data_IF_062470274089
#
_entry.id   IF_062470274089
#
_cell.length_a   1.000
_cell.length_b   1.000
_cell.length_c   1.000
_cell.angle_alpha   90.00
_cell.angle_beta   90.00
_cell.angle_gamma   90.00
#
_symmetry.space_group_name_H-M   'P 1'
#
loop_
_entity.id
_entity.type
_entity.pdbx_description
1 polymer ?
#
# COMPACT_ATOMS: atom_id res chain seq x y z
N UNK A 1 32.07 -26.58 -30.26
CA UNK A 1 31.17 -25.27 -29.88
C UNK A 1 31.69 -24.17 -31.04
N UNK A 2 32.72 -23.64 -30.97
CA UNK A 2 32.44 -22.59 -31.99
C UNK A 2 31.83 -22.29 -33.64
N UNK A 3 31.79 -23.94 -34.05
CA UNK A 3 31.21 -24.33 -35.74
C UNK A 3 29.68 -24.26 -35.33
N UNK A 4 29.34 -24.90 -34.07
CA UNK A 4 28.06 -25.01 -34.11
C UNK A 4 27.27 -23.63 -33.64
N UNK A 5 28.08 -22.72 -32.63
CA UNK A 5 27.43 -21.20 -32.56
C UNK A 5 27.89 -20.61 -33.83
N UNK A 6 28.62 -20.48 -34.64
CA UNK A 6 28.85 -20.19 -36.26
C UNK A 6 27.41 -20.39 -37.09
N UNK A 7 27.41 -21.51 -36.79
CA UNK A 7 26.03 -22.15 -37.78
C UNK A 7 24.37 -21.36 -36.81
N UNK A 8 24.53 -21.24 -35.90
CA UNK A 8 23.42 -20.95 -35.39
C UNK A 8 22.94 -19.54 -35.48
N UNK A 9 24.40 -18.70 -35.29
CA UNK A 9 24.56 -17.37 -35.79
C UNK A 9 23.82 -16.82 -37.10
N UNK A 10 24.40 -17.49 -38.01
CA UNK A 10 24.52 -17.54 -39.35
C UNK A 10 22.66 -18.29 -39.91
N UNK A 11 22.31 -18.93 -39.16
CA UNK A 11 20.93 -18.91 -39.54
C UNK A 11 20.12 -17.83 -38.84
N UNK A 12 20.24 -17.65 -37.93
CA UNK A 12 19.32 -16.33 -37.43
C UNK A 12 19.69 -15.12 -38.34
N UNK A 13 21.19 -14.92 -39.18
CA UNK A 13 21.18 -13.69 -40.02
C UNK A 13 21.03 -14.09 -41.74
N UNK A 14 19.52 -14.40 -41.69
CA UNK A 14 18.84 -15.23 -43.49
C UNK A 14 19.70 -13.81 -44.33
N UNK A 15 19.68 -14.09 -45.70
CA UNK A 15 20.22 -13.39 -46.88
C UNK A 15 18.54 -13.80 -47.21
N UNK A 16 18.46 -12.20 -48.10
CA UNK A 16 17.11 -11.85 -48.60
C UNK A 16 16.28 -13.24 -49.08
N UNK A 17 16.48 -14.46 -50.14
CA UNK A 17 15.68 -15.53 -50.20
C UNK A 17 15.37 -16.19 -48.93
N UNK A 18 15.17 -16.51 -47.88
CA UNK A 18 14.44 -16.82 -46.95
C UNK A 18 14.21 -15.63 -45.77
N UNK A 19 13.20 -14.52 -46.72
CA UNK A 19 12.49 -13.61 -45.56
C UNK A 19 11.86 -14.29 -44.53
N UNK A 20 11.11 -15.09 -44.60
CA UNK A 20 10.00 -15.84 -44.24
C UNK A 20 10.59 -16.71 -42.84
N UNK A 21 11.90 -17.04 -42.49
CA UNK A 21 13.05 -17.62 -41.37
C UNK A 21 12.98 -16.54 -40.46
N UNK A 22 13.18 -15.20 -40.88
CA UNK A 22 13.72 -13.91 -40.38
C UNK A 22 12.39 -13.84 -39.65
N UNK A 23 11.34 -13.52 -40.05
CA UNK A 23 10.31 -13.01 -39.84
C UNK A 23 10.01 -14.14 -38.55
N UNK A 24 9.57 -15.60 -38.89
CA UNK A 24 9.34 -16.59 -37.63
C UNK A 24 10.43 -16.15 -36.18
N UNK A 25 11.64 -15.83 -36.47
CA UNK A 25 12.40 -15.44 -35.71
C UNK A 25 12.04 -14.18 -34.89
N UNK A 26 12.17 -13.08 -35.54
CA UNK A 26 11.51 -12.17 -35.30
C UNK A 26 10.56 -12.44 -34.22
N UNK A 27 9.23 -12.54 -34.70
CA UNK A 27 8.02 -13.32 -33.83
C UNK A 27 8.57 -13.96 -32.44
N UNK A 28 9.30 -15.12 -32.46
CA UNK A 28 9.65 -15.63 -31.19
C UNK A 28 10.57 -14.60 -30.55
N UNK A 29 11.24 -13.87 -30.85
CA UNK A 29 12.22 -12.61 -30.14
C UNK A 29 11.16 -11.99 -29.63
N UNK A 30 10.33 -10.99 -30.78
CA UNK A 30 8.98 -10.69 -30.28
C UNK A 30 7.97 -11.30 -28.71
N UNK A 31 7.92 -12.52 -28.94
CA UNK A 31 6.94 -13.29 -28.17
C UNK A 31 7.79 -13.16 -26.46
N UNK A 32 9.29 -13.89 -26.49
CA UNK A 32 9.79 -13.75 -25.39
C UNK A 32 10.05 -12.21 -24.89
N UNK A 33 10.28 -11.31 -25.44
CA UNK A 33 10.48 -10.34 -24.98
C UNK A 33 9.37 -9.26 -24.46
N UNK A 34 8.31 -9.62 -25.31
CA UNK A 34 6.65 -8.81 -24.71
C UNK A 34 6.21 -9.85 -23.17
N UNK A 35 7.08 -11.22 -23.72
CA UNK A 35 6.55 -11.93 -22.17
C UNK A 35 7.49 -11.60 -20.62
N UNK A 36 8.78 -10.87 -21.30
CA UNK A 36 9.67 -10.94 -20.49
C UNK A 36 9.24 -9.25 -19.74
N UNK A 37 8.91 -8.32 -20.73
CA UNK A 37 8.81 -7.16 -20.61
C UNK A 37 7.19 -7.15 -19.40
N UNK A 38 6.31 -7.91 -19.90
CA UNK A 38 4.85 -7.82 -18.92
C UNK A 38 5.40 -8.33 -17.71
N UNK A 39 6.22 -9.58 -17.38
CA UNK A 39 6.60 -10.00 -16.03
C UNK A 39 7.13 -9.12 -15.19
N UNK A 40 8.46 -8.03 -15.62
CA UNK A 40 8.77 -7.03 -15.26
C UNK A 40 7.81 -6.37 -14.74
N UNK A 41 7.08 -5.80 -15.52
CA UNK A 41 6.26 -4.61 -15.57
C UNK A 41 4.97 -5.20 -13.97
N UNK A 42 4.62 -6.38 -13.92
CA UNK A 42 3.93 -7.07 -12.94
C UNK A 42 4.29 -7.06 -11.89
N UNK A 43 5.73 -7.40 -11.85
CA UNK A 43 6.32 -7.71 -10.98
C UNK A 43 6.80 -6.24 -10.25
N UNK A 44 6.87 -4.82 -10.87
CA UNK A 44 7.00 -3.73 -10.66
C UNK A 44 5.99 -2.77 -9.61
N UNK A 45 4.71 -3.60 -10.57
CA UNK A 45 3.20 -2.87 -10.22
C UNK A 45 3.03 -3.66 -8.52
N UNK A 46 3.60 -5.07 -8.64
CA UNK A 46 3.56 -5.85 -7.14
C UNK A 46 3.81 -5.23 -5.90
N UNK A 47 5.23 -5.11 -6.42
CA UNK A 47 6.41 -4.65 -5.60
C UNK A 47 6.18 -3.25 -5.15
N UNK A 48 5.52 -2.38 -5.98
CA UNK A 48 5.09 -0.91 -5.42
C UNK A 48 4.24 -0.73 -4.97
N UNK A 49 2.59 -1.37 -4.97
CA UNK A 49 1.87 -1.32 -4.46
C UNK A 49 1.97 -2.25 -3.03
N UNK A 50 2.54 -3.19 -2.93
CA UNK A 50 2.94 -3.37 -1.51
C UNK A 50 3.91 -2.78 -0.83
N UNK A 51 4.75 -1.69 -1.29
CA UNK A 51 5.91 -0.77 -0.26
C UNK A 51 5.30 0.58 -0.49
N UNK A 52 4.13 0.67 -1.03
CA UNK A 52 3.19 2.01 -1.36
C UNK A 52 2.70 1.95 -0.09
N UNK A 53 1.65 0.87 0.54
CA UNK A 53 0.62 1.02 1.17
C UNK A 53 1.01 0.31 2.64
N UNK A 54 2.51 -0.57 2.57
CA UNK A 54 3.05 -1.01 3.68
C UNK A 54 3.89 0.64 4.60
N UNK A 55 4.22 1.30 3.57
CA UNK A 55 5.10 2.73 4.00
C UNK A 55 3.66 3.54 4.57
N UNK A 56 2.51 4.10 3.96
CA UNK A 56 1.89 4.74 4.45
C UNK A 56 0.83 4.55 5.54
N UNK A 57 0.87 3.28 5.52
CA UNK A 57 0.06 2.67 7.05
C UNK A 57 1.07 2.54 8.11
N UNK A 58 2.31 2.35 7.70
CA UNK A 58 3.48 2.35 9.24
C UNK A 58 3.22 3.86 9.46
N UNK A 59 3.59 4.48 8.72
CA UNK A 59 3.59 6.27 8.64
C UNK A 59 2.17 7.08 9.81
N UNK A 60 1.17 6.66 9.52
CA UNK A 60 0.24 6.58 9.86
C UNK A 60 -0.24 6.00 11.10
N UNK A 61 0.23 4.66 11.20
CA UNK A 61 -0.41 4.25 12.95
C UNK A 61 0.87 3.84 13.42
N UNK A 62 0.43 3.62 14.64
CA UNK A 62 1.13 3.02 15.76
C UNK A 62 1.55 1.45 15.48
N UNK A 63 2.99 0.57 15.80
CA UNK A 63 3.04 -0.44 15.05
C UNK A 63 2.60 -0.99 16.05
N UNK A 64 2.12 -1.37 17.65
CA UNK A 64 1.40 -1.86 18.59
C UNK A 64 0.28 -0.64 19.15
N UNK A 65 -0.65 -1.44 19.40
CA UNK A 65 -1.68 -0.86 19.92
C UNK A 65 -2.02 -2.19 21.34
N UNK A 66 -1.90 -1.56 22.62
CA UNK A 66 -2.12 -2.13 23.92
C UNK A 66 -3.35 -1.40 24.64
N UNK A 67 -4.30 -2.24 24.80
CA UNK A 67 -5.68 -2.60 25.40
C UNK A 67 -5.88 -3.14 26.70
N UNK A 68 -7.07 -2.32 27.29
CA UNK A 68 -7.65 -3.15 28.12
C UNK A 68 -8.92 -4.21 27.10
N UNK A 69 -9.21 -5.39 27.93
CA UNK A 69 -9.91 -6.77 27.25
C UNK A 69 -11.34 -5.60 28.21
N UNK A 70 -11.15 -5.61 29.42
CA UNK A 70 -12.39 -5.33 30.16
C UNK A 70 -13.12 -4.00 29.47
N UNK A 71 -13.19 -3.26 28.83
CA UNK A 71 -13.38 -2.00 27.69
C UNK A 71 -13.56 -0.85 28.43
N UNK A 72 -12.92 -1.09 30.09
CA UNK A 72 -13.19 0.41 31.31
C UNK A 72 -12.07 1.01 30.91
N UNK A 73 -11.44 1.21 30.11
CA UNK A 73 -10.12 1.96 29.94
C UNK A 73 -8.90 1.67 30.47
N UNK A 74 -7.80 2.05 30.70
CA UNK A 74 -6.39 1.86 31.00
C UNK A 74 -6.30 3.52 32.75
N UNK A 75 -6.65 3.37 32.81
CA UNK A 75 -6.32 3.94 34.76
C UNK A 75 -5.24 3.84 34.98
N UNK A 76 -4.29 4.65 35.47
CA UNK A 76 -2.76 5.40 36.07
C UNK A 76 -1.98 5.01 34.75
N UNK A 77 -2.41 5.11 33.74
CA UNK A 77 -1.75 4.95 32.46
C UNK A 77 -0.63 5.27 32.64
N UNK A 78 -0.11 6.61 33.56
CA UNK A 78 1.37 7.18 33.43
C UNK A 78 2.49 6.63 34.10
N UNK A 79 1.84 6.06 34.89
CA UNK A 79 3.35 4.73 35.20
C UNK A 79 3.58 3.41 34.72
N UNK A 80 2.67 3.05 33.90
CA UNK A 80 2.30 1.90 33.26
C UNK A 80 3.06 2.16 31.66
N UNK A 81 2.67 3.67 30.87
CA UNK A 81 3.48 4.30 30.12
C UNK A 81 5.15 4.18 30.24
N UNK A 82 5.41 4.56 31.32
CA UNK A 82 6.76 4.77 31.45
C UNK A 82 7.56 3.16 31.44
N UNK A 83 7.15 2.71 32.32
CA UNK A 83 7.86 1.07 32.59
C UNK A 83 7.52 0.82 30.95
N UNK A 84 6.75 0.31 30.17
CA UNK A 84 6.76 0.23 28.82
C UNK A 84 7.48 0.75 27.76
N UNK A 85 7.38 2.06 27.93
CA UNK A 85 8.11 2.88 27.04
C UNK A 85 10.06 2.60 27.10
N UNK A 86 10.20 2.09 28.20
CA UNK A 86 11.69 1.53 28.28
C UNK A 86 12.37 0.00 28.02
N UNK A 87 10.72 -0.85 28.00
CA UNK A 87 11.11 -2.55 27.13
C UNK A 87 12.17 -2.37 25.98
N UNK A 88 13.00 -3.30 25.70
CA UNK A 88 13.34 -3.55 24.75
C UNK A 88 12.61 -3.43 23.14
N UNK A 89 13.49 -3.08 22.14
CA UNK A 89 12.88 -3.07 20.89
C UNK A 89 11.28 -1.59 20.76
N UNK A 90 11.25 -1.27 22.06
CA UNK A 90 10.52 -0.04 22.14
C UNK A 90 11.07 1.33 21.79
N UNK A 91 10.37 1.94 20.30
CA UNK A 91 11.25 3.60 20.52
C UNK A 91 10.44 4.49 21.08
N UNK A 92 9.12 4.32 20.99
CA UNK A 92 8.42 6.11 22.19
C UNK A 92 7.03 4.83 22.10
N UNK A 93 6.26 5.47 22.96
CA UNK A 93 5.25 5.09 23.41
C UNK A 93 4.28 6.37 23.59
N UNK A 94 3.01 6.39 23.18
CA UNK A 94 1.70 7.33 23.09
C UNK A 94 0.23 7.19 23.97
N UNK A 95 0.11 7.48 24.43
CA UNK A 95 -1.27 7.68 25.10
C UNK A 95 -2.22 8.06 24.39
N UNK A 96 -3.55 7.27 24.17
CA UNK A 96 -4.63 8.09 23.37
C UNK A 96 -5.85 7.33 23.74
N UNK A 97 -7.08 8.08 23.12
CA UNK A 97 -8.63 7.25 23.11
C UNK A 97 -8.44 7.12 21.55
N UNK A 98 -9.52 5.90 21.56
CA UNK A 98 -10.05 6.06 19.89
C UNK A 98 -11.57 5.39 20.20
N UNK A 99 -12.39 6.44 19.77
CA UNK A 99 -13.89 6.53 19.80
C UNK A 99 -14.63 6.61 18.70
N UNK A 100 -15.84 5.49 17.96
CA UNK A 100 -16.56 6.32 17.21
C UNK A 100 -17.57 7.15 17.73
N UNK A 101 -17.53 8.42 16.51
CA UNK A 101 -18.52 9.56 16.51
C UNK A 101 -18.91 9.65 15.06
N UNK A 102 -20.06 10.35 15.64
CA UNK A 102 -20.70 11.17 14.58
C UNK A 102 -20.00 12.82 14.26
N UNK A 103 -19.22 13.37 13.13
CA UNK A 103 -19.15 14.63 13.00
C UNK A 103 -19.87 14.83 11.98
N UNK A 104 -20.65 16.11 12.18
CA UNK A 104 -21.51 16.96 11.51
C UNK A 104 -21.78 18.54 11.14
N UNK A 105 -21.41 18.52 9.68
CA UNK A 105 -21.56 20.54 9.83
C UNK A 105 -23.15 20.33 8.53
N UNK A 106 -23.92 20.90 9.59
CA UNK A 106 -25.47 21.63 9.42
C UNK A 106 -26.02 20.06 8.70
N UNK A 107 -26.57 20.23 7.59
CA UNK A 107 -27.39 18.58 7.33
C UNK A 107 -25.96 17.34 6.81
N UNK A 108 -25.38 17.52 6.85
CA UNK A 108 -24.10 16.80 6.02
C UNK A 108 -23.86 16.24 7.50
N UNK A 109 -23.21 15.24 7.35
CA UNK A 109 -22.66 14.17 8.52
C UNK A 109 -22.49 12.81 8.12
N UNK A 110 -20.78 12.59 8.73
CA UNK A 110 -20.29 11.47 8.67
C UNK A 110 -19.54 10.86 9.95
N UNK A 111 -19.87 9.56 9.64
CA UNK A 111 -19.14 8.65 11.11
C UNK A 111 -17.54 8.37 10.79
N UNK A 112 -16.91 8.83 11.82
CA UNK A 112 -15.45 9.12 12.13
C UNK A 112 -15.05 8.18 13.40
N UNK A 113 -13.68 7.79 12.89
CA UNK A 113 -12.75 7.78 14.45
C UNK A 113 -11.98 8.57 15.00
N UNK A 114 -12.45 8.98 16.32
CA UNK A 114 -11.89 9.93 16.96
C UNK A 114 -11.33 9.96 17.89
N UNK A 115 -9.59 10.48 17.53
CA UNK A 115 -8.49 9.82 18.07
C UNK A 115 -7.90 11.27 19.03
N UNK A 116 -8.25 10.86 20.75
CA UNK A 116 -7.47 12.15 21.38
C UNK A 116 -6.17 11.81 21.62
N UNK A 117 -5.73 12.89 22.07
CA UNK A 117 -4.00 12.26 21.95
C UNK A 117 -3.40 13.79 22.41
N UNK A 118 -1.95 13.16 22.69
CA UNK A 118 -0.92 13.94 23.71
C UNK A 118 -0.20 14.39 21.97
N UNK A 119 0.16 15.72 21.81
CA UNK A 119 0.84 15.61 20.69
C UNK A 119 1.97 15.46 20.79
N UNK A 120 3.09 15.86 22.21
CA UNK A 120 4.15 15.47 22.58
C UNK A 120 4.73 14.08 22.52
N UNK A 121 3.89 13.04 22.48
CA UNK A 121 4.12 12.06 22.73
C UNK A 121 3.85 11.41 21.03
N UNK A 122 2.59 11.56 20.70
CA UNK A 122 2.47 11.12 19.20
C UNK A 122 3.24 11.73 17.98
N UNK A 123 4.04 12.89 18.05
CA UNK A 123 4.88 13.15 17.62
C UNK A 123 6.04 12.20 17.42
N UNK A 124 6.45 11.37 18.19
CA UNK A 124 7.38 10.43 18.41
C UNK A 124 6.81 8.86 17.94
N UNK A 125 6.05 8.62 17.85
CA UNK A 125 4.72 7.44 17.54
C UNK A 125 4.30 7.31 16.30
N UNK A 126 3.75 8.43 15.71
CA UNK A 126 3.05 8.40 14.15
C UNK A 126 3.71 9.51 13.32
N UNK A 127 3.87 9.96 11.84
CA UNK A 127 4.04 10.82 11.10
C UNK A 127 2.65 11.57 11.13
N UNK A 128 1.27 11.33 11.71
CA UNK A 128 -0.13 12.11 11.22
C UNK A 128 -0.14 13.89 11.22
N UNK A 129 0.65 14.33 12.52
CA UNK A 129 0.59 15.54 12.70
C UNK A 129 1.75 16.26 11.79
N UNK A 130 2.39 15.43 10.73
CA UNK A 130 3.06 16.27 9.87
C UNK A 130 2.48 16.21 8.25
N UNK A 131 1.54 15.35 8.45
CA UNK A 131 0.72 15.50 7.52
C UNK A 131 -0.65 16.77 7.33
N UNK A 132 -0.34 17.08 8.11
CA UNK A 132 -1.78 18.57 8.12
C UNK A 132 -0.94 19.24 6.82
N UNK A 133 -2.19 19.47 5.73
CA UNK A 133 -1.31 20.62 4.71
C UNK A 133 -2.56 21.78 4.56
N UNK A 134 -3.81 21.64 5.27
CA UNK A 134 -4.22 23.18 6.04
C UNK A 134 -4.10 23.88 7.13
N UNK A 135 -4.17 24.44 7.56
CA UNK A 135 -3.99 25.20 9.24
C UNK A 135 -2.86 24.59 9.92
N UNK A 136 -3.13 24.69 11.07
CA UNK A 136 -1.59 24.25 11.92
C UNK A 136 -2.32 22.80 13.04
N UNK A 137 -1.31 22.18 13.09
CA UNK A 137 -1.59 20.92 14.34
C UNK A 137 -0.92 22.11 15.57
N UNK A 138 -0.36 22.93 15.50
CA UNK A 138 0.26 23.74 16.63
C UNK A 138 -1.29 24.26 17.77
N UNK A 139 -2.58 24.16 16.88
CA UNK A 139 -3.68 24.26 17.73
C UNK A 139 -3.91 23.34 18.63
N UNK A 140 -3.72 22.14 18.17
CA UNK A 140 -3.62 20.85 19.48
C UNK A 140 -3.08 21.19 20.73
N UNK A 141 -1.58 21.89 20.29
CA UNK A 141 -0.56 22.06 21.53
C UNK A 141 -1.14 22.99 21.96
N UNK A 142 -1.77 23.72 22.31
CA UNK A 142 -1.90 24.66 23.68
C UNK A 142 -2.90 23.57 24.67
N UNK A 143 -2.66 24.80 25.87
CA UNK A 143 -3.12 23.87 27.04
C UNK A 143 -4.63 24.26 26.88
N UNK A 144 -5.32 23.24 27.06
CA UNK A 144 -7.17 23.66 27.61
C UNK A 144 -6.99 25.10 28.29
N UNK A 145 -7.65 26.07 27.99
CA UNK A 145 -7.66 27.27 28.63
C UNK A 145 -9.26 27.11 29.33
N UNK A 146 -8.59 26.63 30.62
CA UNK A 146 -9.65 26.28 31.82
C UNK A 146 -10.52 27.80 31.85
N UNK A 147 -11.35 28.93 31.38
CA UNK A 147 -12.24 29.21 31.80
C UNK A 147 -13.47 28.40 32.60
N UNK A 148 -13.09 28.77 33.52
CA UNK A 148 -13.81 28.39 34.94
C UNK A 148 -15.78 29.31 34.62
N UNK A 149 -15.71 29.33 33.56
CA UNK A 149 -16.81 30.79 33.52
C UNK A 149 -18.42 30.43 34.16
N UNK A 150 -18.62 30.00 35.08
CA UNK A 150 -19.71 29.59 36.09
C UNK A 150 -20.12 31.55 36.01
N UNK A 151 -20.62 31.84 35.20
CA UNK A 151 -20.99 33.54 35.31
C UNK A 151 -22.89 33.15 35.94
N UNK A 152 -23.21 33.38 37.31
CA UNK A 152 -24.72 33.06 37.63
C UNK A 152 -25.92 34.10 36.36
N UNK A 153 -26.27 33.19 36.27
CA UNK A 153 -27.89 33.75 35.83
C UNK A 153 -28.57 34.61 37.08
N UNK A 154 -28.74 35.99 36.52
CA UNK A 154 -29.77 36.80 36.98
C UNK A 154 -30.50 36.64 36.25
N UNK A 155 -31.92 36.92 37.01
CA UNK A 155 -33.12 36.76 36.37
C UNK A 155 -33.38 38.12 36.83
N UNK A 156 -34.26 38.42 35.80
CA UNK A 156 -34.83 39.70 35.63
C UNK A 156 -34.25 40.88 34.80
N UNK A 157 -34.87 41.13 33.42
CA UNK A 157 -35.63 42.54 32.72
C UNK A 157 -36.67 42.01 31.65
N UNK A 158 -37.37 42.62 31.63
CA UNK A 158 -38.29 42.20 30.25
C UNK A 158 -37.84 43.86 30.00
N UNK A 159 -37.06 43.51 28.36
CA UNK A 159 -36.88 44.82 27.61
C UNK A 159 -37.48 44.23 25.86
N UNK A 160 -38.28 44.60 25.32
CA UNK A 160 -38.95 44.93 23.64
C UNK A 160 -37.72 45.05 22.48
N UNK A 161 -37.97 44.04 21.64
CA UNK A 161 -37.08 43.99 20.54
C UNK A 161 -37.11 45.06 19.89
N UNK A 162 -36.30 46.34 19.35
CA UNK A 162 -36.40 47.17 18.02
C UNK A 162 -35.32 46.31 17.32
N UNK A 163 -35.97 46.03 15.98
CA UNK A 163 -35.18 45.72 14.72
C UNK A 163 -34.29 46.98 14.05
N UNK A 164 -32.97 47.17 14.23
CA UNK A 164 -32.22 47.93 13.68
C UNK A 164 -31.08 46.89 13.42
N UNK A 165 -30.96 46.27 11.94
CA UNK A 165 -29.62 46.39 11.73
C UNK A 165 -28.82 47.09 11.51
N UNK A 166 -27.47 47.29 12.29
CA UNK A 166 -26.19 48.02 12.41
C UNK A 166 -25.29 47.20 12.35
N UNK A 167 -24.44 46.49 10.91
CA UNK A 167 -23.47 46.13 10.49
C UNK A 167 -22.15 47.01 11.66
N UNK A 168 -22.13 46.71 12.76
CA UNK A 168 -20.65 47.24 13.42
C UNK A 168 -19.48 45.98 13.48
N UNK A 169 -18.42 46.78 13.46
CA UNK A 169 -17.39 46.25 13.56
C UNK A 169 -16.86 44.77 14.44
N UNK A 170 -17.80 45.08 15.80
CA UNK A 170 -17.83 44.57 16.89
C UNK A 170 -18.06 43.08 17.15
N UNK A 171 -19.17 42.96 15.94
CA UNK A 171 -19.58 41.56 15.50
C UNK A 171 -18.61 40.39 15.16
N UNK A 172 -17.68 41.16 14.78
CA UNK A 172 -16.97 40.46 13.54
C UNK A 172 -15.51 39.61 14.66
N UNK A 173 -15.13 40.48 15.77
CA UNK A 173 -14.69 40.37 16.82
C UNK A 173 -14.91 39.76 17.63
N UNK A 174 -16.24 39.22 18.32
CA UNK A 174 -16.79 39.17 18.90
C UNK A 174 -16.90 37.37 18.52
N UNK A 175 -17.36 37.37 17.00
CA UNK A 175 -17.77 35.64 16.27
C UNK A 175 -15.67 35.11 16.38
N UNK A 176 -15.00 35.78 16.22
CA UNK A 176 -13.49 35.25 16.40
C UNK A 176 -13.40 34.84 17.80
N UNK A 177 -13.24 35.71 18.67
CA UNK A 177 -13.25 35.47 20.41
C UNK A 177 -14.11 33.89 20.57
N UNK A 178 -15.23 34.16 20.11
CA UNK A 178 -16.11 32.84 20.22
C UNK A 178 -15.88 31.92 19.72
N UNK A 179 -15.00 31.81 18.78
CA UNK A 179 -14.27 30.75 17.91
C UNK A 179 -12.94 30.26 18.46
N UNK A 180 -12.47 31.06 18.91
CA UNK A 180 -11.04 30.74 19.80
C UNK A 180 -11.20 29.95 21.02
N UNK A 181 -12.24 30.16 21.77
CA UNK A 181 -13.17 29.37 23.07
C UNK A 181 -13.25 28.09 22.69
N UNK A 182 -13.61 27.86 21.48
CA UNK A 182 -13.78 26.40 21.19
C UNK A 182 -12.79 25.59 20.78
N UNK A 183 -13.07 23.76 21.12
CA UNK A 183 -11.82 23.02 21.47
C UNK A 183 -11.63 23.12 19.91
N UNK A 184 -10.08 22.85 19.87
CA UNK A 184 -9.79 22.16 18.20
C UNK A 184 -9.92 20.93 17.74
N UNK A 185 -10.37 20.70 16.55
CA UNK A 185 -10.01 19.69 15.67
C UNK A 185 -9.59 19.61 14.80
N UNK A 186 -8.76 18.92 14.19
CA UNK A 186 -7.92 18.58 12.66
C UNK A 186 -9.12 17.11 12.21
N UNK A 187 -9.51 17.62 10.97
CA UNK A 187 -10.11 16.07 10.11
C UNK A 187 -8.92 15.73 8.86
N UNK A 188 -9.96 14.62 8.61
CA UNK A 188 -8.87 14.28 7.39
C UNK A 188 -9.68 14.94 6.00
N UNK A 189 -8.74 15.10 5.12
CA UNK A 189 -9.07 15.79 3.51
C UNK A 189 -10.48 15.44 3.03
N UNK A 190 -10.40 14.02 2.99
CA UNK A 190 -12.11 13.68 2.69
C UNK A 190 -13.03 13.64 3.23
N UNK A 191 -12.94 13.47 4.33
CA UNK A 191 -14.09 13.84 5.69
C UNK A 191 -14.43 15.25 5.08
N UNK A 192 -13.43 16.27 5.81
CA UNK A 192 -13.32 17.88 5.31
C UNK A 192 -14.38 18.00 4.14
N UNK A 193 -13.80 17.63 3.00
CA UNK A 193 -14.43 17.51 1.70
C UNK A 193 -15.82 17.65 1.48
N UNK A 194 -16.35 15.85 2.06
CA UNK A 194 -17.79 15.10 1.72
C UNK A 194 -18.72 16.47 3.19
N UNK A 195 -18.48 17.30 4.09
CA UNK A 195 -19.27 17.22 5.11
C UNK A 195 -19.17 18.86 4.43
N UNK A 196 -18.47 19.49 3.65
CA UNK A 196 -17.90 20.94 3.45
C UNK A 196 -17.55 21.85 4.02
N UNK A 197 -16.36 20.85 5.47
CA UNK A 197 -15.81 21.84 6.21
C UNK A 197 -14.40 22.02 5.69
N UNK A 198 -14.38 23.95 5.74
CA UNK A 198 -13.03 24.38 5.59
C UNK A 198 -11.98 24.50 7.34
N UNK A 199 -10.88 24.71 7.36
CA UNK A 199 -10.17 25.68 8.18
C UNK A 199 -10.83 26.51 9.09
N UNK A 200 -11.00 27.05 9.83
CA UNK A 200 -11.99 27.69 11.17
C UNK A 200 -13.24 27.31 10.77
N UNK A 201 -13.82 26.39 9.91
CA UNK A 201 -15.62 26.00 10.34
C UNK A 201 -15.87 25.01 11.68
N UNK A 202 -16.70 25.55 11.65
CA UNK A 202 -17.00 24.64 13.60
C UNK A 202 -17.91 23.75 12.65
N UNK A 203 -17.69 22.46 13.36
CA UNK A 203 -18.38 21.29 13.05
C UNK A 203 -19.10 20.30 14.32
N UNK A 204 -20.02 19.80 14.55
CA UNK A 204 -20.67 19.10 15.72
C UNK A 204 -20.05 18.12 15.57
N UNK A 205 -19.07 17.09 16.96
CA UNK A 205 -19.19 15.81 17.01
C UNK A 205 -19.98 15.08 18.28
N UNK A 206 -20.46 14.25 18.02
CA UNK A 206 -21.98 13.67 18.77
C UNK A 206 -21.29 12.04 19.09
N UNK A 207 -20.98 11.91 20.31
CA UNK A 207 -20.75 11.04 20.73
C UNK A 207 -21.97 9.59 21.19
N UNK A 208 -21.91 8.35 20.18
CA UNK A 208 -22.89 7.63 20.65
C UNK A 208 -22.98 6.85 21.80
N UNK A 209 -22.12 7.05 22.87
CA UNK A 209 -22.10 6.88 24.21
C UNK A 209 -22.59 8.17 24.94
N UNK A 210 -24.20 7.96 25.21
CA UNK A 210 -24.27 8.94 25.54
C UNK A 210 -24.35 9.10 27.31
N UNK A 211 -25.27 10.27 27.75
CA UNK A 211 -25.26 10.45 29.47
C UNK A 211 -26.48 9.75 29.62
N UNK A 212 -27.12 9.23 30.66
CA UNK A 212 -28.08 8.34 31.22
C UNK A 212 -28.50 9.99 32.13
N UNK A 213 -29.84 10.22 31.62
CA UNK A 213 -30.48 11.16 31.90
C UNK A 213 -31.76 10.21 32.98
N UNK A 214 -32.30 11.07 33.61
CA UNK A 214 -33.46 10.22 34.12
C UNK A 214 -34.47 10.43 33.28
N UNK A 215 -34.38 10.68 31.77
CA UNK A 215 -35.36 10.35 30.81
C UNK A 215 -34.90 9.22 29.90
N UNK A 216 -33.67 8.72 30.08
CA UNK A 216 -33.44 8.02 28.86
C UNK A 216 -31.49 8.58 28.48
N UNK A 217 -31.08 7.76 27.62
CA UNK A 217 -29.53 7.91 27.52
C UNK A 217 -29.89 9.22 26.09
N UNK A 218 -29.15 9.47 26.69
CA UNK A 218 -29.41 11.53 25.40
C UNK A 218 -27.34 11.45 25.22
N UNK A 219 -27.69 11.29 23.77
CA UNK A 219 -25.98 11.71 22.85
C UNK A 219 -25.43 13.01 23.33
N UNK A 220 -24.26 12.78 23.75
CA UNK A 220 -23.19 14.21 24.26
C UNK A 220 -22.95 14.47 22.65
N UNK A 221 -22.99 15.77 22.75
CA UNK A 221 -21.99 16.43 21.95
C UNK A 221 -21.33 17.93 22.09
N UNK A 222 -20.36 17.81 21.12
CA UNK A 222 -19.80 19.12 22.07
C UNK A 222 -18.73 19.72 19.94
N UNK A 223 -19.28 21.00 20.17
CA UNK A 223 -18.86 21.83 19.09
C UNK A 223 -17.02 22.43 19.05
N UNK A 224 -16.66 21.84 18.00
CA UNK A 224 -15.15 21.96 17.50
C UNK A 224 -14.87 23.10 16.87
N UNK A 225 -13.80 23.74 16.45
CA UNK A 225 -13.49 24.56 15.11
C UNK A 225 -12.59 23.80 14.41
N UNK A 226 -12.57 23.35 13.02
CA UNK A 226 -11.55 22.84 12.57
C UNK A 226 -10.21 24.22 12.23
N UNK A 227 -9.04 23.70 13.42
CA UNK A 227 -7.61 24.05 13.54
C UNK A 227 -6.72 23.69 12.21
N UNK A 228 -7.22 22.45 11.75
CA UNK A 228 -6.29 21.90 10.44
C UNK A 228 -7.10 20.75 9.46
N UNK A 229 -6.46 20.98 8.54
CA UNK A 229 -6.65 19.52 7.33
C UNK A 229 -5.72 18.51 6.94
N UNK A 230 -5.52 16.80 7.64
CA UNK A 230 -4.43 16.73 7.27
C UNK A 230 -4.75 15.26 6.04
N UNK A 231 -3.99 15.35 5.31
CA UNK A 231 -3.69 14.50 3.90
C UNK A 231 -2.42 13.57 4.30
N UNK A 232 -2.92 12.39 4.71
CA UNK A 232 -2.20 11.18 4.67
C UNK A 232 -1.82 10.19 3.62
N UNK A 233 -2.81 10.58 2.50
CA UNK A 233 -2.44 9.81 0.97
C UNK A 233 -2.82 8.44 1.47
N UNK A 234 -3.93 8.36 2.46
CA UNK A 234 -4.69 6.97 2.68
C UNK A 234 -5.83 6.78 2.79
N UNK A 235 -6.61 6.77 2.25
CA UNK A 235 -8.56 6.95 2.36
C UNK A 235 -8.86 7.09 2.93
N UNK A 236 -8.96 5.67 3.31
CA UNK A 236 -9.20 5.18 4.70
C UNK A 236 -9.02 6.06 6.23
N UNK A 237 -7.74 6.52 6.13
CA UNK A 237 -7.32 7.75 7.27
C UNK A 237 -8.49 8.95 6.65
N UNK A 238 -7.98 9.62 5.50
CA UNK A 238 -8.47 10.86 5.06
C UNK A 238 -9.92 11.41 4.92
N UNK A 239 -10.60 9.82 5.09
CA UNK A 239 -12.06 10.01 4.96
C UNK A 239 -13.10 9.42 6.26
N UNK A 240 -12.25 8.59 7.62
CA UNK A 240 -12.87 8.35 8.71
C UNK A 240 -11.95 9.23 9.99
N UNK A 241 -10.87 9.73 9.67
CA UNK A 241 -9.97 9.78 10.99
C UNK A 241 -10.19 11.44 11.37
N UNK A 242 -10.35 11.91 12.99
CA UNK A 242 -10.46 12.99 13.08
C UNK A 242 -9.53 12.85 14.36
N UNK A 243 -8.64 14.12 14.57
CA UNK A 243 -7.62 14.37 15.96
C UNK A 243 -8.11 15.82 16.50
N UNK A 244 -7.94 14.99 18.20
CA UNK A 244 -8.56 15.97 19.17
C UNK A 244 -7.23 16.44 20.37
N UNK A 245 -7.25 16.83 21.20
CA UNK A 245 -6.28 16.78 22.35
C UNK A 245 -6.79 15.76 23.32
N UNK A 246 -6.16 15.10 23.81
CA UNK A 246 -6.41 14.07 25.10
C UNK A 246 -7.61 14.59 25.89
N UNK A 247 -7.34 15.55 26.46
CA UNK A 247 -8.52 16.23 27.02
C UNK A 247 -10.01 16.60 26.81
N UNK A 248 -9.71 16.86 25.75
CA UNK A 248 -11.15 17.30 24.97
C UNK A 248 -11.88 15.92 24.45
N UNK A 249 -10.99 14.73 24.27
CA UNK A 249 -12.12 13.44 24.12
C UNK A 249 -12.03 12.91 25.54
N UNK A 250 -11.77 12.86 26.47
CA UNK A 250 -12.17 12.51 28.32
C UNK A 250 -12.96 13.58 28.48
N UNK A 251 -13.22 14.37 28.53
CA UNK A 251 -14.23 15.38 28.84
C UNK A 251 -15.56 15.33 27.81
N UNK A 252 -15.38 14.61 26.27
CA UNK A 252 -16.51 13.96 25.77
C UNK A 252 -17.14 13.40 25.97
N UNK A 253 -16.22 12.14 26.29
CA UNK A 253 -16.41 10.50 26.65
C UNK A 253 -16.85 10.74 28.12
N UNK A 254 -16.72 11.55 29.06
CA UNK A 254 -16.67 11.51 30.48
C UNK A 254 -16.08 10.36 31.14
N UNK A 255 -14.83 10.59 30.71
CA UNK A 255 -14.18 9.32 30.96
C UNK A 255 -13.10 9.38 32.47
N UNK A 256 -12.63 10.94 32.65
CA UNK A 256 -11.90 11.62 33.91
C UNK A 256 -10.77 11.11 32.87
N UNK A 257 -9.37 10.99 33.78
CA UNK A 257 -8.12 10.66 33.37
C UNK A 257 -7.66 9.27 33.13
N UNK A 258 -8.73 8.74 32.03
CA UNK A 258 -8.61 7.13 31.47
C UNK A 258 -8.58 7.04 30.13
N UNK A 259 -7.57 6.41 29.31
CA UNK A 259 -7.24 6.08 27.98
C UNK A 259 -7.94 5.25 27.50
N UNK A 260 -7.73 4.72 26.56
CA UNK A 260 -8.40 3.44 25.90
C UNK A 260 -7.48 2.65 25.41
N UNK A 261 -6.13 3.19 24.94
CA UNK A 261 -4.80 2.80 23.87
C UNK A 261 -3.53 3.10 24.60
N UNK A 262 -2.33 2.30 25.11
CA UNK A 262 -1.23 2.64 24.50
C UNK A 262 -0.77 2.36 23.19
N UNK A 263 -0.10 2.93 22.33
CA UNK A 263 0.40 3.17 21.26
C UNK A 263 1.94 2.85 21.19
N UNK A 264 2.81 2.03 20.29
CA UNK A 264 4.07 1.95 20.45
C UNK A 264 4.47 1.80 19.41
N UNK A 265 5.65 2.56 19.08
CA UNK A 265 6.68 2.62 17.90
C UNK A 265 7.77 1.23 18.51
N UNK A 266 8.26 0.63 17.54
CA UNK A 266 9.44 -0.21 17.70
C UNK A 266 10.20 0.16 16.61
N UNK A 267 11.59 -0.80 16.60
CA UNK A 267 12.70 -0.66 16.10
C UNK A 267 12.37 -1.37 14.46
N UNK A 268 11.74 -2.63 14.91
CA UNK A 268 11.62 -3.49 13.54
C UNK A 268 9.99 -4.00 13.26
N UNK A 269 9.61 -3.35 12.79
CA UNK A 269 7.99 -3.79 12.38
C UNK A 269 7.74 -5.40 12.20
N UNK A 270 8.59 -6.30 11.77
CA UNK A 270 8.52 -7.18 11.48
C UNK A 270 8.60 -8.07 12.53
N UNK A 271 9.22 -7.58 14.03
CA UNK A 271 8.92 -8.24 15.04
C UNK A 271 7.70 -7.86 15.84
N UNK A 272 7.08 -7.10 15.47
CA UNK A 272 6.23 -6.71 16.20
C UNK A 272 5.03 -7.68 16.63
N UNK A 273 4.45 -8.57 16.85
CA UNK A 273 4.10 -9.77 16.83
C UNK A 273 4.89 -10.50 18.45
N UNK A 274 6.34 -10.48 18.41
CA UNK A 274 6.84 -10.98 19.81
C UNK A 274 6.42 -10.24 20.46
N UNK A 275 6.88 -8.61 19.91
CA UNK A 275 7.21 -7.11 21.12
C UNK A 275 6.01 -7.33 21.45
N UNK A 276 4.55 -7.01 21.29
CA UNK A 276 3.15 -7.12 21.39
C UNK A 276 3.08 -8.19 22.67
N UNK A 277 3.57 -9.40 21.95
CA UNK A 277 3.26 -9.95 23.56
C UNK A 277 4.30 -10.27 24.82
N UNK A 278 5.42 -9.64 24.04
CA UNK A 278 6.14 -9.12 25.69
C UNK A 278 5.66 -7.85 26.21
N UNK A 279 5.28 -6.97 25.61
CA UNK A 279 4.22 -5.65 26.59
C UNK A 279 2.93 -6.31 26.84
N UNK A 280 2.38 -7.38 26.76
CA UNK A 280 1.03 -8.01 27.08
C UNK A 280 1.24 -8.40 28.42
N UNK A 281 2.29 -9.04 28.56
CA UNK A 281 3.05 -9.63 29.74
C UNK A 281 3.69 -8.81 30.79
N UNK A 282 4.31 -7.74 30.35
CA UNK A 282 4.94 -6.57 30.58
C UNK A 282 3.23 -6.13 31.74
N UNK A 283 2.66 -5.93 31.11
CA UNK A 283 1.83 -4.52 31.63
C UNK A 283 0.85 -6.21 32.26
N UNK A 284 0.60 -6.88 32.01
CA UNK A 284 0.07 -7.97 32.72
C UNK A 284 0.77 -7.87 34.39
N UNK A 285 2.25 -8.01 34.26
CA UNK A 285 2.79 -8.33 35.82
C UNK A 285 2.98 -6.75 36.21
N UNK A 286 3.07 -5.84 35.89
CA UNK A 286 3.00 -4.67 36.09
C UNK A 286 1.37 -3.56 36.75
N UNK A 287 0.54 -4.26 36.53
CA UNK A 287 -0.85 -3.84 36.69
C UNK A 287 -0.87 -5.06 37.49
N UNK A 288 -0.09 -6.17 38.35
CA UNK A 288 -0.92 -7.21 39.05
C UNK A 288 -2.32 -7.63 38.46
N UNK A 289 -3.07 -7.57 37.19
CA UNK A 289 -4.10 -8.28 36.50
C UNK A 289 -4.07 -8.87 35.26
N UNK A 290 -4.31 -10.05 35.13
CA UNK A 290 -4.40 -10.36 33.84
C UNK A 290 -5.72 -9.66 32.85
N UNK A 291 -5.60 -9.13 31.75
CA UNK A 291 -6.60 -8.18 31.12
C UNK A 291 -5.93 -7.42 30.31
N UNK A 292 -5.08 -7.19 29.99
CA UNK A 292 -4.41 -6.35 28.61
C UNK A 292 -4.10 -7.68 27.30
N UNK A 293 -4.47 -6.48 26.42
CA UNK A 293 -4.28 -7.28 24.93
C UNK A 293 -3.20 -6.46 23.88
N UNK A 294 -2.39 -6.88 23.47
CA UNK A 294 -1.64 -6.36 23.01
C UNK A 294 -2.07 -6.34 20.79
N UNK A 295 -2.52 -5.43 20.30
CA UNK A 295 -2.28 -6.20 18.38
C UNK A 295 -1.57 -5.13 18.17
N UNK A 296 -0.98 -6.10 16.68
CA UNK A 296 -0.09 -5.34 15.83
C UNK A 296 -0.49 -5.02 14.82
N UNK A 297 0.10 -3.96 14.16
CA UNK A 297 -0.15 -3.20 12.67
C UNK A 297 -0.86 -4.34 12.12
N UNK A 298 -0.28 -5.58 11.62
CA UNK A 298 -0.26 -6.71 10.91
C UNK A 298 -2.00 -7.53 10.98
N UNK A 299 -1.98 -7.14 12.60
CA UNK A 299 -3.63 -7.86 12.96
C UNK A 299 -4.81 -7.15 12.63
N UNK A 300 -4.33 -5.80 12.93
CA UNK A 300 -4.99 -4.79 13.18
C UNK A 300 -5.62 -4.76 11.10
N UNK A 301 -4.77 -4.96 10.07
CA UNK A 301 -5.08 -4.64 9.08
C UNK A 301 -5.29 -6.31 8.55
N UNK A 302 -5.73 -7.23 8.84
CA UNK A 302 -5.95 -8.23 8.77
C UNK A 302 -6.53 -8.61 7.04
N UNK A 303 -7.42 -7.77 7.08
CA UNK A 303 -8.46 -7.87 5.92
C UNK A 303 -7.25 -7.93 4.62
N UNK A 304 -6.59 -6.66 4.49
CA UNK A 304 -5.93 -6.07 3.92
C UNK A 304 -5.07 -7.31 3.03
N UNK A 305 -4.16 -7.80 4.61
CA UNK A 305 -2.99 -9.13 4.27
C UNK A 305 -3.62 -10.15 3.58
N UNK A 306 -4.70 -10.68 4.13
CA UNK A 306 -5.63 -11.19 3.25
C UNK A 306 -5.33 -11.11 1.57
N UNK A 307 -6.22 -9.96 1.11
CA UNK A 307 -6.07 -9.34 0.03
C UNK A 307 -5.20 -9.20 -0.45
N UNK A 308 -3.54 -8.75 -0.29
CA UNK A 308 -2.29 -9.31 -0.98
C UNK A 308 -1.48 -10.45 -0.63
N UNK A 309 -1.83 -11.60 -0.08
CA UNK A 309 -1.88 -13.09 -0.04
C UNK A 309 -2.47 -13.17 -1.20
N UNK A 310 -4.45 -13.14 -1.62
CA UNK A 310 -4.49 -13.82 -2.70
C UNK A 310 -4.15 -12.96 -4.10
N UNK A 311 -4.14 -11.39 -3.93
CA UNK A 311 -3.07 -11.12 -5.15
C UNK A 311 -2.06 -11.84 -5.10
N UNK A 312 -1.20 -11.76 -4.73
CA UNK A 312 0.06 -13.01 -5.00
C UNK A 312 0.04 -14.35 -5.54
N UNK A 313 -1.25 -15.08 -5.12
CA UNK A 313 -1.48 -16.20 -5.96
C UNK A 313 -2.42 -15.53 -7.06
N UNK A 314 -3.06 -14.84 -7.58
CA UNK A 314 -3.60 -15.09 -8.73
C UNK A 314 -2.14 -14.13 -9.98
N UNK A 315 -1.01 -13.15 -9.20
CA UNK A 315 -0.24 -13.22 -9.76
C UNK A 315 0.58 -14.44 -10.35
N UNK A 316 1.21 -15.17 -9.30
CA UNK A 316 1.68 -16.36 -9.23
C UNK A 316 1.24 -17.46 -10.75
N UNK A 317 0.04 -17.14 -10.47
CA UNK A 317 -0.85 -18.14 -11.51
C UNK A 317 -0.79 -17.38 -12.79
N UNK A 318 -0.75 -16.05 -13.13
CA UNK A 318 -0.82 -15.30 -14.21
C UNK A 318 0.54 -15.14 -14.74
N UNK A 319 1.33 -15.07 -14.03
CA UNK A 319 3.11 -15.12 -14.63
C UNK A 319 3.15 -16.16 -15.25
N UNK A 320 2.92 -17.83 -14.15
CA UNK A 320 2.98 -18.99 -14.76
C UNK A 320 2.18 -18.91 -15.90
N UNK A 321 1.11 -18.79 -16.47
CA UNK A 321 0.47 -18.54 -17.46
C UNK A 321 1.19 -18.04 -19.18
N UNK A 322 1.53 -16.49 -18.92
CA UNK A 322 2.45 -15.87 -19.25
C UNK A 322 3.53 -16.68 -19.81
N UNK A 323 4.73 -17.34 -19.16
CA UNK A 323 5.39 -17.95 -19.00
C UNK A 323 5.23 -19.25 -20.10
N UNK A 324 3.84 -19.93 -19.89
CA UNK A 324 3.93 -20.76 -20.48
C UNK A 324 3.48 -20.68 -21.93
N UNK A 325 2.65 -19.78 -22.30
CA UNK A 325 2.58 -19.17 -23.55
C UNK A 325 4.00 -18.72 -24.08
N UNK A 326 5.19 -18.29 -23.40
CA UNK A 326 6.41 -17.69 -24.12
C UNK A 326 6.75 -19.37 -24.82
N UNK A 327 6.99 -20.07 -23.81
CA UNK A 327 7.53 -21.66 -23.85
C UNK A 327 6.65 -22.07 -25.19
N UNK A 328 5.25 -21.97 -25.27
CA UNK A 328 4.80 -23.32 -26.58
C UNK A 328 5.11 -22.08 -27.51
N UNK A 329 5.25 -20.76 -27.41
CA UNK A 329 5.61 -20.16 -28.83
C UNK A 329 7.64 -19.81 -29.26
N UNK A 330 8.00 -20.54 -28.19
CA UNK A 330 9.59 -20.96 -28.54
C UNK A 330 9.70 -22.20 -28.97
N UNK A 331 8.56 -23.34 -28.89
CA UNK A 331 8.38 -24.79 -29.41
C UNK A 331 8.12 -24.30 -30.38
N UNK A 332 6.80 -24.09 -30.97
CA UNK A 332 6.22 -23.58 -32.29
C UNK A 332 7.27 -23.40 -33.28
N UNK A 333 7.55 -22.30 -33.26
CA UNK A 333 8.88 -21.45 -33.98
C UNK A 333 10.03 -22.82 -34.47
N UNK A 334 10.26 -23.18 -33.88
CA UNK A 334 11.86 -24.23 -33.98
C UNK A 334 11.06 -25.17 -34.19
N UNK A 335 10.11 -25.65 -34.42
CA UNK A 335 9.70 -26.74 -35.16
C UNK A 335 9.38 -26.41 -36.56
N UNK A 336 9.13 -25.13 -36.61
CA UNK A 336 8.63 -24.80 -38.07
C UNK A 336 9.86 -24.52 -38.38
N UNK A 337 10.60 -23.61 -38.04
CA UNK A 337 12.23 -23.64 -38.48
C UNK A 337 12.38 -25.27 -38.95
N UNK A 338 12.70 -26.50 -38.11
CA UNK A 338 13.22 -27.41 -38.28
C UNK A 338 12.70 -27.99 -39.69
N UNK A 339 11.26 -27.92 -39.68
CA UNK A 339 10.41 -28.45 -40.76
C UNK A 339 11.23 -27.57 -42.02
N UNK A 340 11.32 -26.14 -42.35
CA UNK A 340 11.55 -25.60 -43.47
C UNK A 340 13.27 -25.58 -43.41
N UNK A 341 14.54 -26.14 -42.77
CA UNK A 341 15.63 -26.73 -42.85
C UNK A 341 16.04 -28.21 -43.04
N UNK A 342 15.20 -29.10 -43.24
CA UNK A 342 15.08 -30.27 -43.22
C UNK A 342 16.21 -30.34 -44.18
N UNK A 343 15.94 -29.87 -45.54
CA UNK A 343 16.93 -30.09 -46.49
C UNK A 343 18.18 -29.88 -45.94
N UNK A 344 18.51 -28.73 -45.79
CA UNK A 344 19.66 -28.00 -45.41
C UNK A 344 20.13 -29.42 -44.20
N UNK A 345 19.66 -29.75 -42.92
CA UNK A 345 19.85 -30.78 -42.54
C UNK A 345 20.05 -31.74 -42.98
N UNK A 346 19.47 -32.74 -43.54
CA UNK A 346 19.53 -33.67 -44.58
C UNK A 346 20.82 -34.01 -45.16
N UNK A 347 21.44 -32.62 -45.99
CA UNK A 347 22.68 -32.23 -46.29
C UNK A 347 24.02 -32.45 -45.44
N UNK A 348 23.76 -31.69 -44.45
CA UNK A 348 25.27 -31.82 -43.53
C UNK A 348 24.73 -33.20 -42.79
N UNK A 349 23.64 -34.12 -42.38
CA UNK A 349 24.00 -35.36 -41.93
C UNK A 349 24.44 -36.62 -42.94
N UNK A 350 24.27 -36.03 -44.18
CA UNK A 350 24.93 -36.84 -45.48
C UNK A 350 26.17 -36.50 -45.61
N UNK A 351 26.57 -35.21 -45.22
CA UNK A 351 28.71 -35.16 -45.12
C UNK A 351 29.15 -35.20 -44.21
N UNK A 352 28.40 -36.06 -43.45
CA UNK A 352 29.07 -36.79 -41.86
C UNK A 352 28.72 -35.97 -40.57
N UNK A 353 27.65 -35.22 -41.00
CA UNK A 353 27.91 -34.16 -39.14
C UNK A 353 26.59 -35.17 -38.37
N UNK A 354 26.96 -35.06 -36.79
CA UNK A 354 26.85 -36.02 -36.16
C UNK A 354 25.49 -35.58 -35.87
N UNK A 355 23.68 -36.66 -35.24
CA UNK A 355 22.98 -36.42 -34.70
C UNK A 355 22.88 -35.84 -33.11
N UNK A 356 24.29 -35.85 -32.90
CA UNK A 356 24.52 -35.38 -31.19
C UNK A 356 24.83 -32.97 -31.72
N UNK A 357 25.32 -32.97 -33.03
CA UNK A 357 25.69 -32.14 -33.62
C UNK A 357 24.41 -30.92 -33.92
N UNK A 358 24.20 -31.58 -35.00
CA UNK A 358 22.49 -31.03 -35.06
C UNK A 358 21.46 -30.45 -33.96
N UNK A 359 21.48 -31.80 -33.10
CA UNK A 359 20.97 -31.31 -31.92
C UNK A 359 21.32 -30.02 -31.07
N UNK A 360 22.77 -30.05 -30.95
CA UNK A 360 23.22 -28.77 -30.08
C UNK A 360 23.40 -27.31 -30.63
N UNK A 361 22.92 -27.41 -32.13
CA UNK A 361 23.01 -26.24 -33.15
C UNK A 361 21.64 -25.77 -32.97
N UNK A 362 20.58 -26.47 -32.71
CA UNK A 362 19.40 -25.80 -32.55
C UNK A 362 19.16 -25.63 -31.28
N UNK A 363 19.70 -26.37 -29.64
CA UNK A 363 19.45 -25.85 -28.72
C UNK A 363 20.15 -24.59 -28.36
N UNK A 364 21.39 -24.04 -29.69
CA UNK A 364 22.30 -23.20 -29.55
C UNK A 364 21.42 -21.99 -30.00
N UNK A 365 20.40 -22.06 -31.14
CA UNK A 365 19.50 -20.91 -31.67
C UNK A 365 18.52 -21.18 -30.84
N UNK A 366 18.01 -21.69 -30.01
CA UNK A 366 16.50 -21.40 -29.35
C UNK A 366 16.90 -20.67 -28.36
N UNK A 367 18.00 -21.00 -27.60
CA UNK A 367 18.81 -20.53 -26.11
C UNK A 367 19.37 -18.83 -26.49
N UNK A 368 19.51 -18.91 -27.83
CA UNK A 368 20.40 -17.38 -28.31
C UNK A 368 18.64 -16.59 -28.65
N UNK A 369 17.89 -16.67 -29.47
CA UNK A 369 16.50 -16.12 -29.26
C UNK A 369 16.01 -16.16 -28.00
N UNK A 370 15.93 -16.93 -26.79
CA UNK A 370 15.65 -16.64 -25.25
C UNK A 370 16.46 -15.50 -25.14
N UNK A 371 17.91 -15.85 -24.82
CA UNK A 371 19.10 -14.59 -24.47
C UNK A 371 18.69 -13.00 -25.01
N UNK A 372 18.53 -13.35 -26.57
CA UNK A 372 18.24 -11.68 -26.98
C UNK A 372 16.61 -11.49 -26.68
N UNK A 373 15.90 -12.48 -26.88
CA UNK A 373 14.45 -12.13 -26.20
C UNK A 373 14.15 -11.09 -24.82
N UNK A 374 15.00 -12.12 -23.96
CA UNK A 374 14.84 -11.47 -22.50
C UNK A 374 16.03 -10.08 -21.96
N UNK A 375 16.92 -9.96 -23.25
CA UNK A 375 17.67 -8.55 -22.98
C UNK A 375 16.65 -7.58 -23.29
N UNK A 376 15.73 -8.09 -24.18
CA UNK A 376 15.15 -6.76 -25.05
C UNK A 376 13.78 -6.57 -24.30
N UNK A 377 13.75 -7.89 -23.83
CA UNK A 377 12.01 -7.90 -22.45
C UNK A 377 12.78 -7.03 -21.66
N UNK A 378 13.88 -7.19 -20.55
CA UNK A 378 14.33 -6.69 -19.62
C UNK A 378 14.37 -4.66 -20.12
N UNK A 379 14.43 -4.56 -20.78
CA UNK A 379 14.94 -3.06 -21.39
C UNK A 379 13.89 -2.17 -21.94
N UNK A 380 12.44 -3.15 -22.16
CA UNK A 380 11.08 -2.64 -22.50
C UNK A 380 10.71 -2.57 -21.17
N UNK A 381 10.88 -3.98 -20.04
CA UNK A 381 9.83 -3.66 -18.83
C UNK A 381 10.23 -2.94 -17.46
N UNK A 382 12.05 -2.93 -18.32
CA UNK A 382 12.62 -1.69 -16.44
C UNK A 382 11.69 0.05 -17.37
N UNK A 383 11.87 0.24 -18.78
CA UNK A 383 11.83 1.37 -19.17
C UNK A 383 10.31 1.91 -19.04
N UNK A 384 9.11 0.45 -19.44
CA UNK A 384 7.92 1.25 -19.01
C UNK A 384 7.72 1.00 -17.33
N UNK A 385 8.08 0.28 -16.97
CA UNK A 385 7.86 0.86 -15.42
C UNK A 385 8.67 2.32 -15.33
N UNK A 386 9.76 2.37 -14.97
CA UNK A 386 10.43 3.76 -14.62
C UNK A 386 9.70 4.83 -15.36
N UNK A 387 8.95 5.07 -16.73
CA UNK A 387 8.00 5.50 -17.18
C UNK A 387 6.64 5.59 -16.16
N UNK A 388 6.15 4.96 -15.76
CA UNK A 388 5.26 4.35 -15.12
C UNK A 388 5.15 5.24 -13.85
N UNK A 389 6.25 4.60 -13.29
CA UNK A 389 6.66 5.14 -11.69
C UNK A 389 7.35 7.04 -11.61
N UNK A 390 7.42 7.52 -12.31
CA UNK A 390 7.45 8.57 -13.14
C UNK A 390 6.61 9.75 -13.73
N UNK A 391 5.68 9.09 -14.70
CA UNK A 391 5.03 9.99 -15.07
C UNK A 391 3.26 9.61 -14.23
N UNK A 392 3.37 8.68 -13.32
CA UNK A 392 1.93 8.36 -13.14
C UNK A 392 0.80 8.42 -13.98
N UNK A 393 0.98 7.67 -14.99
CA UNK A 393 -0.11 7.60 -15.90
C UNK A 393 -1.22 6.83 -15.98
N UNK A 394 -1.60 5.92 -14.91
CA UNK A 394 -2.39 5.52 -14.28
C UNK A 394 -2.74 5.87 -12.92
N UNK A 395 -4.30 6.78 -13.01
CA UNK A 395 -4.46 7.27 -11.90
C UNK A 395 -5.65 6.05 -11.47
N UNK A 396 -5.62 5.87 -10.47
CA UNK A 396 -6.88 4.88 -9.50
C UNK A 396 -8.10 5.79 -8.88
N UNK A 397 -9.16 5.37 -8.82
CA UNK A 397 -10.00 6.12 -7.41
C UNK A 397 -9.29 5.69 -6.41
N UNK A 398 -9.16 6.52 -5.49
CA UNK A 398 -8.63 6.62 -4.12
C UNK A 398 -9.76 5.62 -3.10
N UNK A 399 -11.34 5.86 -3.81
CA UNK A 399 -12.20 5.57 -2.79
C UNK A 399 -11.95 3.99 -2.27
N UNK A 400 -11.93 3.34 -3.39
CA UNK A 400 -11.96 2.03 -3.90
C UNK A 400 -10.12 0.87 -3.90
N UNK A 401 -9.27 1.88 -4.08
CA UNK A 401 -7.99 1.21 -4.04
C UNK A 401 -7.36 1.57 -2.68
N UNK A 402 -7.24 3.25 -2.29
CA UNK A 402 -6.73 3.40 -0.87
C UNK A 402 -5.50 4.38 -1.42
N UNK A 403 -5.70 4.50 -2.40
CA UNK A 403 -3.87 5.30 -3.71
C UNK A 403 -4.64 5.72 -4.71
N UNK A 404 -3.99 7.39 -4.93
CA UNK A 404 -4.47 7.76 -5.76
C UNK A 404 -4.07 7.04 -7.16
N UNK A 405 -2.54 6.71 -7.56
CA UNK A 405 -2.04 5.95 -8.40
C UNK A 405 -1.15 4.54 -8.67
N UNK A 406 -1.10 4.06 -9.85
CA UNK A 406 -0.15 2.76 -9.71
C UNK A 406 1.06 2.83 -9.35
N UNK A 407 1.42 2.15 -8.25
CA UNK A 407 3.00 2.74 -8.01
C UNK A 407 3.60 1.76 -8.70
N UNK A 408 5.06 1.80 -9.09
CA UNK A 408 5.36 1.19 -9.66
C UNK A 408 6.81 1.26 -9.30
N UNK A 409 7.96 -0.01 -8.57
CA UNK A 409 8.44 -0.40 -7.60
C UNK A 409 9.40 -1.13 -8.37
N UNK A 410 10.49 -1.00 -9.87
CA UNK A 410 11.24 -2.36 -10.50
C UNK A 410 12.70 -2.67 -9.83
N UNK A 411 12.52 -3.58 -8.80
CA UNK A 411 13.52 -4.46 -8.39
C UNK A 411 14.80 -4.79 -9.32
N UNK A 412 16.13 -4.85 -8.88
CA UNK A 412 17.19 -5.58 -9.76
C UNK A 412 17.29 -6.77 -9.63
N UNK A 413 16.72 -7.40 -8.54
CA UNK A 413 16.81 -8.85 -8.39
C UNK A 413 15.47 -9.64 -8.79
N UNK A 414 14.43 -8.80 -9.11
CA UNK A 414 13.74 -9.63 -9.76
C UNK A 414 14.07 -9.59 -11.16
N UNK A 415 14.97 -8.93 -12.10
CA UNK A 415 15.27 -8.82 -13.36
C UNK A 415 16.25 -10.27 -13.77
N UNK A 416 17.01 -10.25 -12.55
CA UNK A 416 18.04 -11.58 -12.34
C UNK A 416 17.12 -12.56 -12.32
N UNK A 417 16.25 -12.97 -11.55
CA UNK A 417 15.05 -14.21 -11.33
C UNK A 417 14.41 -14.25 -12.71
N UNK A 418 13.82 -13.03 -13.71
CA UNK A 418 13.19 -13.24 -14.35
C UNK A 418 14.26 -13.79 -15.78
N UNK A 419 15.05 -13.44 -15.83
CA UNK A 419 16.32 -13.84 -16.75
C UNK A 419 16.79 -14.76 -16.58
N UNK A 420 16.92 -15.28 -15.37
CA UNK A 420 17.14 -16.76 -15.20
C UNK A 420 16.52 -17.86 -15.87
N UNK A 421 14.68 -17.43 -14.92
CA UNK A 421 14.15 -18.31 -15.58
C UNK A 421 13.38 -18.67 -16.89
N UNK A 422 13.69 -16.88 -17.54
CA UNK A 422 13.41 -17.23 -19.06
C UNK A 422 14.75 -17.83 -19.56
N UNK A 423 15.56 -17.76 -19.39
CA UNK A 423 16.54 -18.44 -20.39
C UNK A 423 16.63 -19.90 -20.09
N UNK A 424 16.27 -20.20 -18.80
CA UNK A 424 15.67 -22.01 -18.53
C UNK A 424 14.64 -22.43 -19.05
N UNK A 425 14.06 -21.66 -19.06
CA UNK A 425 11.78 -22.54 -20.29
C UNK A 425 13.00 -22.22 -21.72
N UNK A 426 13.60 -21.42 -22.28
CA UNK A 426 13.98 -21.26 -23.80
C UNK A 426 14.86 -22.55 -23.73
N UNK A 427 15.93 -22.95 -23.06
CA UNK A 427 16.37 -23.83 -23.15
C UNK A 427 15.28 -25.43 -22.79
N UNK A 428 14.77 -25.57 -22.11
CA UNK A 428 13.69 -26.64 -22.12
C UNK A 428 13.09 -26.62 -23.36
N UNK A 429 12.64 -25.72 -23.80
CA UNK A 429 11.52 -25.58 -24.88
C UNK A 429 11.85 -26.06 -25.71
N UNK A 430 13.35 -25.98 -26.08
CA UNK A 430 13.92 -26.35 -27.61
C UNK A 430 15.05 -28.00 -27.26
N UNK A 431 14.63 -28.45 -26.74
CA UNK A 431 14.84 -30.29 -26.14
C UNK A 431 14.23 -30.90 -27.21
N UNK A 432 12.60 -30.49 -27.10
CA UNK A 432 11.84 -31.57 -28.12
C UNK A 432 12.15 -31.23 -29.58
N UNK A 433 11.71 -29.74 -30.08
CA UNK A 433 12.40 -29.65 -31.34
C UNK A 433 13.77 -30.13 -32.08
N UNK A 434 15.02 -30.09 -31.16
CA UNK A 434 16.29 -30.34 -31.05
C UNK A 434 16.71 -31.62 -31.44
N UNK A 435 15.43 -32.65 -30.52
CA UNK A 435 15.66 -34.09 -31.07
C UNK A 435 14.49 -34.62 -32.11
N UNK A 436 13.41 -34.02 -32.46
CA UNK A 436 13.13 -34.04 -33.55
C UNK A 436 14.34 -33.89 -34.76
N UNK A 437 14.70 -32.69 -34.79
CA UNK A 437 15.65 -32.12 -35.72
C UNK A 437 16.20 -32.99 -35.90
N UNK A 438 16.94 -33.79 -34.88
CA UNK A 438 18.30 -34.57 -35.15
C UNK A 438 17.66 -36.64 -35.31
N UNK A 439 16.57 -36.47 -35.99
CA UNK A 439 15.92 -37.75 -36.69
C UNK A 439 15.61 -38.02 -37.38
N UNK A 440 15.53 -36.69 -38.35
CA UNK A 440 15.05 -36.96 -40.06
C UNK A 440 16.53 -37.96 -40.33
N UNK A 441 15.58 -38.64 -41.35
CA UNK A 441 15.92 -39.56 -42.45
C UNK A 441 16.65 -38.79 -43.78
N UNK A 442 17.86 -38.54 -44.05
CA UNK A 442 18.37 -37.79 -45.19
C UNK A 442 17.96 -38.51 -46.39
N UNK A 443 17.93 -39.83 -46.24
CA UNK A 443 17.10 -40.37 -47.35
C UNK A 443 15.79 -39.79 -48.09
N UNK A 444 15.00 -39.61 -46.94
CA UNK A 444 13.66 -39.99 -47.23
C UNK A 444 13.15 -37.62 -47.47
N UNK A 445 14.42 -37.02 -46.70
CA UNK A 445 14.45 -35.58 -46.88
C UNK A 445 14.82 -35.11 -48.47
N UNK A 446 15.64 -36.14 -49.20
CA UNK A 446 15.92 -35.85 -49.84
C UNK A 446 15.47 -36.48 -51.52
N UNK A 447 14.55 -37.22 -51.27
CA UNK A 447 13.75 -38.09 -52.09
C UNK A 447 12.32 -37.25 -52.73
N UNK A 448 11.72 -36.69 -51.52
CA UNK A 448 10.45 -35.56 -52.01
C UNK A 448 11.10 -34.42 -52.76
N UNK A 449 10.55 -33.97 -54.02
CA UNK A 449 11.19 -32.64 -54.67
C UNK A 449 8.96 -32.36 -54.68
#
# INVERSE_FOLDING_TARGET
MRLELFIATRYLRAKRRQAFIGVITGISILGVAAGVASLIVALAINNGFRQDLQSRLLGSTAHISLLRIQSDGISDWRPLLDKLSKQPHVVAAAPAIYEQVLISRGPRARGAVLKGMLPQYERKVSDLLQTVTLGSAAAIDAPASVETGVSPVQAGSKTRPSTTASDSPDDLTSVHQRQAAMPPIILGHDMAEEIGATVGSVVLVTSPQGELTPFGMVPKYIRFHVAGIFNSGFFDYDSSWAFIRLSDAQELFGLGDVISVIQFKIDDIYQAAGVAHQLEQSADLISGSHGFMATNWMEQNKPLFRALRLERVVTFITIGLIVFVAALNIIISLIMMVMEKTKDIAVLMSLGTKKKQIRRVFIAQGVLIGVIGTVIGLILGYAISYAGGHYHFIALSAEVYSIDYVPFAPRLIDGLIVALVSIGISFIATIYPSWSAARILPAEALRYE
#
